data_IF_244961064648
#
_entry.id   IF_244961064648
#
_cell.length_a   1.000
_cell.length_b   1.000
_cell.length_c   1.000
_cell.angle_alpha   90.00
_cell.angle_beta   90.00
_cell.angle_gamma   90.00
#
_symmetry.space_group_name_H-M   'P 1'
#
loop_
_entity.id
_entity.type
_entity.pdbx_description
1 polymer ?
#
# COMPACT_ATOMS: atom_id res chain seq x y z
N UNK A 1 -15.28 -7.01 -23.21
CA UNK A 1 -14.57 -7.94 -21.86
C UNK A 1 -14.06 -6.55 -20.84
N UNK A 2 -14.83 -6.40 -19.55
CA UNK A 2 -14.62 -5.67 -18.42
C UNK A 2 -13.11 -6.26 -18.01
N UNK A 3 -11.97 -5.42 -18.09
CA UNK A 3 -10.88 -6.11 -17.29
C UNK A 3 -10.92 -5.11 -15.89
N UNK A 4 -11.31 -6.08 -15.09
CA UNK A 4 -10.90 -6.46 -13.73
C UNK A 4 -9.65 -5.42 -12.90
N UNK A 5 -9.13 -4.64 -13.21
CA UNK A 5 -7.60 -4.05 -12.41
C UNK A 5 -8.10 -4.29 -11.29
N UNK A 6 -7.31 -5.01 -9.91
CA UNK A 6 -7.65 -5.01 -8.63
C UNK A 6 -6.93 -4.40 -8.61
N UNK A 7 -6.72 -3.58 -7.12
CA UNK A 7 -6.46 -3.13 -6.12
C UNK A 7 -5.80 -3.47 -5.16
N UNK A 8 -4.93 -3.03 -4.46
CA UNK A 8 -3.84 -3.21 -2.86
C UNK A 8 -4.28 -2.42 -2.57
N UNK A 9 -3.78 -2.56 -0.90
CA UNK A 9 -3.89 -1.79 -0.31
C UNK A 9 -1.92 -1.85 0.56
N UNK A 10 -1.97 -0.55 0.49
CA UNK A 10 -0.34 -0.20 1.76
C UNK A 10 -0.44 0.08 2.43
N UNK A 11 0.02 0.11 3.72
CA UNK A 11 0.07 1.05 5.23
C UNK A 11 1.25 1.66 5.00
N UNK A 12 1.31 2.58 4.93
CA UNK A 12 2.30 3.91 5.61
C UNK A 12 2.53 4.21 6.82
N UNK A 13 3.47 3.82 7.90
CA UNK A 13 3.49 3.56 9.53
C UNK A 13 4.76 5.32 9.38
N UNK A 14 4.84 5.95 10.42
CA UNK A 14 5.82 6.65 10.57
C UNK A 14 5.67 7.34 11.99
N UNK A 15 7.27 7.74 12.76
CA UNK A 15 6.62 8.36 14.08
C UNK A 15 6.72 9.88 14.01
N UNK A 16 6.13 10.76 13.95
CA UNK A 16 6.05 12.18 14.16
C UNK A 16 7.37 12.54 14.65
N UNK A 17 7.85 11.94 15.89
CA UNK A 17 8.71 12.55 16.76
C UNK A 17 10.48 11.97 17.00
N UNK A 18 10.21 10.93 15.70
CA UNK A 18 11.43 10.13 14.94
C UNK A 18 11.30 9.81 13.81
N UNK A 19 11.77 11.37 12.98
CA UNK A 19 11.68 11.33 11.33
C UNK A 19 12.98 10.45 10.89
N UNK A 20 12.40 9.58 9.98
CA UNK A 20 13.58 8.67 9.11
C UNK A 20 13.00 6.98 9.79
N UNK A 21 12.75 7.17 10.63
CA UNK A 21 11.51 5.32 10.89
C UNK A 21 10.36 5.54 10.15
N UNK A 22 10.31 4.59 9.41
CA UNK A 22 8.71 4.54 8.63
C UNK A 22 8.73 2.92 8.75
N UNK A 23 7.65 2.49 8.50
CA UNK A 23 6.82 1.26 8.30
C UNK A 23 6.28 0.75 6.84
N UNK A 24 6.51 -0.41 6.25
CA UNK A 24 5.70 -0.18 5.04
C UNK A 24 5.04 -1.57 5.20
N UNK A 25 3.66 -1.83 5.71
CA UNK A 25 2.98 -3.12 5.63
C UNK A 25 1.94 -3.18 4.22
N UNK A 26 2.06 -4.10 3.80
CA UNK A 26 0.95 -4.86 2.67
C UNK A 26 0.26 -5.71 3.36
N UNK A 27 -1.13 -5.43 3.36
CA UNK A 27 -1.87 -6.78 3.82
C UNK A 27 -2.34 -7.32 2.91
N UNK A 28 -2.70 -8.61 2.98
CA UNK A 28 -3.03 -9.42 1.89
C UNK A 28 -4.29 -9.43 1.20
N UNK A 29 -4.65 -8.43 0.83
CA UNK A 29 -5.80 -8.36 0.48
C UNK A 29 -6.18 -7.64 -0.48
N UNK A 30 -6.85 -7.74 -1.64
CA UNK A 30 -7.33 -7.53 -3.34
C UNK A 30 -8.41 -6.97 -3.11
N UNK A 31 -8.44 -5.58 -3.98
CA UNK A 31 -10.32 -5.45 -3.81
C UNK A 31 -10.42 -5.09 -5.09
N UNK A 32 -12.02 -5.59 -6.01
CA UNK A 32 -11.81 -4.95 -7.40
C UNK A 32 -11.92 -3.78 -8.10
N UNK A 33 -11.84 -2.48 -6.85
CA UNK A 33 -12.37 -1.33 -7.27
C UNK A 33 -11.24 -0.10 -6.32
N UNK A 34 -10.88 0.86 -7.03
CA UNK A 34 -10.33 2.07 -6.31
C UNK A 34 -10.82 1.98 -4.48
N UNK A 35 -12.41 2.25 -5.01
CA UNK A 35 -13.02 3.13 -4.42
C UNK A 35 -13.21 2.04 -2.88
N UNK A 36 -13.42 0.71 -3.39
CA UNK A 36 -13.43 -0.58 -2.57
C UNK A 36 -12.06 0.06 -1.41
N UNK A 37 -10.94 -0.17 -1.89
CA UNK A 37 -9.58 -0.59 -1.30
C UNK A 37 -9.94 1.23 -0.34
N UNK A 38 -9.88 2.49 -1.24
CA UNK A 38 -9.58 3.81 -0.44
C UNK A 38 -11.10 3.38 1.12
N UNK A 39 -12.33 3.17 1.20
CA UNK A 39 -12.85 2.71 2.06
C UNK A 39 -12.40 1.78 3.03
N UNK A 40 -11.20 0.58 3.01
CA UNK A 40 -10.95 -0.45 3.67
C UNK A 40 -9.59 0.09 4.30
N UNK A 41 -8.90 0.82 3.42
CA UNK A 41 -7.53 1.51 3.83
C UNK A 41 -7.89 2.51 4.90
N UNK A 42 -8.47 3.51 4.12
CA UNK A 42 -8.98 4.71 5.52
C UNK A 42 -9.43 3.81 7.01
N UNK A 43 -10.05 3.06 7.36
CA UNK A 43 -10.53 2.46 7.93
C UNK A 43 -9.48 2.10 8.85
N UNK A 44 -8.73 0.79 7.78
CA UNK A 44 -7.12 0.32 8.57
C UNK A 44 -6.20 0.92 9.09
N UNK A 45 -5.96 2.08 8.36
CA UNK A 45 -5.24 3.43 8.59
C UNK A 45 -5.54 3.93 9.90
N UNK A 46 -6.55 4.09 10.17
CA UNK A 46 -7.78 5.01 11.21
C UNK A 46 -7.28 4.00 12.83
N UNK A 47 -7.70 2.93 12.25
CA UNK A 47 -7.49 2.09 13.53
C UNK A 47 -5.93 1.57 13.65
N UNK A 48 -4.88 1.48 12.80
CA UNK A 48 -3.59 1.32 13.10
C UNK A 48 -3.09 2.57 14.10
N UNK A 49 -3.53 3.53 13.95
CA UNK A 49 -2.84 4.89 14.36
C UNK A 49 -3.80 4.80 15.55
N UNK A 50 -4.86 4.87 15.96
CA UNK A 50 -5.52 4.61 16.90
C UNK A 50 -4.95 3.76 17.77
N UNK A 51 -4.39 2.52 17.41
CA UNK A 51 -3.63 0.88 18.37
C UNK A 51 -2.44 2.04 19.03
N UNK A 52 -1.52 2.85 17.73
CA UNK A 52 -0.28 2.87 17.86
C UNK A 52 -0.15 3.86 19.18
N UNK A 53 -1.08 5.23 19.28
CA UNK A 53 -1.31 6.35 20.21
C UNK A 53 -1.20 5.70 21.45
N UNK A 54 -1.63 4.69 21.95
CA UNK A 54 -0.91 4.40 23.19
C UNK A 54 0.00 3.24 23.64
N UNK A 55 1.12 3.22 22.26
CA UNK A 55 2.32 1.65 21.98
C UNK A 55 3.44 3.08 21.84
N UNK A 56 3.72 3.21 20.56
CA UNK A 56 4.59 3.67 20.02
C UNK A 56 4.60 5.50 19.74
N UNK A 57 3.53 5.65 19.59
CA UNK A 57 3.15 6.89 18.84
C UNK A 57 2.77 7.13 17.77
N UNK A 58 2.94 5.83 16.79
CA UNK A 58 3.15 6.20 15.06
C UNK A 58 2.01 6.16 14.82
N UNK A 59 1.64 7.31 13.13
CA UNK A 59 0.99 7.53 12.54
C UNK A 59 0.98 6.49 11.28
N UNK A 60 -0.38 5.95 10.74
CA UNK A 60 -0.42 5.54 9.61
C UNK A 60 -1.33 6.19 9.07
N UNK A 61 -0.77 6.23 6.90
CA UNK A 61 -1.56 6.28 6.43
C UNK A 61 -1.61 5.00 5.28
N UNK A 62 -2.82 5.05 4.32
CA UNK A 62 -2.95 4.33 3.41
C UNK A 62 -2.65 4.85 2.11
N UNK A 63 -2.51 4.01 1.29
CA UNK A 63 -1.89 3.94 -0.32
C UNK A 63 -2.75 3.02 -0.92
N UNK A 64 -3.13 3.30 -2.26
CA UNK A 64 -4.45 2.66 -3.03
C UNK A 64 -3.73 2.48 -4.11
N UNK A 65 -2.88 1.19 -4.85
CA UNK A 65 -2.76 0.56 -5.89
C UNK A 65 -2.78 -0.35 -6.66
N UNK A 66 -3.02 0.17 -8.37
CA UNK A 66 -3.71 -1.16 -8.87
C UNK A 66 -2.25 -1.93 -8.95
N UNK A 67 -2.95 -3.08 -9.00
CA UNK A 67 -2.45 -4.53 -9.72
C UNK A 67 -1.70 -4.42 -11.12
N UNK A 68 -0.56 -4.51 -11.27
CA UNK A 68 -0.18 -4.67 -12.96
C UNK A 68 -0.55 -5.67 -13.48
N UNK A 69 -0.71 -5.43 -14.57
CA UNK A 69 -1.79 -6.46 -15.38
C UNK A 69 -0.16 -7.72 -15.62
N UNK A 70 -0.31 -8.58 -16.40
CA UNK A 70 0.90 -9.75 -16.47
C UNK A 70 1.71 -9.33 -17.22
N UNK A 71 1.27 -8.51 -18.19
CA UNK A 71 2.43 -7.95 -19.38
C UNK A 71 3.37 -6.59 -18.90
N UNK A 72 2.39 -5.60 -18.46
CA UNK A 72 3.23 -4.77 -17.40
C UNK A 72 4.11 -4.80 -16.76
N UNK A 73 3.48 -6.02 -15.89
CA UNK A 73 4.87 -6.46 -14.65
C UNK A 73 5.94 -7.17 -15.33
N UNK A 74 5.73 -8.21 -16.66
CA UNK A 74 6.91 -8.66 -17.21
C UNK A 74 7.47 -7.39 -17.79
N UNK A 75 6.86 -6.43 -18.35
CA UNK A 75 7.56 -5.15 -18.78
C UNK A 75 8.90 -4.67 -17.71
N UNK A 76 8.34 -4.45 -16.41
CA UNK A 76 8.73 -3.39 -15.59
C UNK A 76 10.03 -4.44 -14.96
N UNK A 77 9.85 -5.82 -15.00
CA UNK A 77 11.00 -6.99 -14.76
C UNK A 77 12.29 -6.74 -15.24
N UNK A 78 11.69 -6.97 -17.15
CA UNK A 78 12.65 -6.45 -18.23
C UNK A 78 13.52 -5.29 -18.01
N UNK A 79 12.74 -4.34 -17.80
CA UNK A 79 13.46 -2.72 -17.23
C UNK A 79 14.73 -2.90 -16.22
N UNK A 80 13.88 -3.43 -15.28
CA UNK A 80 14.92 -3.22 -14.15
C UNK A 80 16.41 -4.32 -14.13
N UNK A 81 16.57 -5.29 -15.41
CA UNK A 81 17.76 -6.37 -16.01
C UNK A 81 17.98 -5.30 -16.43
N UNK A 82 17.83 -4.46 -17.85
CA UNK A 82 18.50 -3.63 -18.37
C UNK A 82 19.18 -2.14 -16.97
N UNK A 83 18.38 -1.65 -16.48
CA UNK A 83 19.11 -0.91 -15.52
C UNK A 83 20.39 -1.20 -14.43
N UNK A 84 20.65 -2.69 -14.63
CA UNK A 84 21.24 -3.23 -13.64
C UNK A 84 22.51 -3.41 -14.27
N UNK A 85 22.64 -3.35 -15.82
CA UNK A 85 24.13 -3.37 -16.49
C UNK A 85 24.40 -1.77 -17.01
#
# INVERSE_FOLDING_TARGET
MVEIIPFIVVMLGWLPDSPGEFSIERPEIVFESREACEVVGAKMAARMTQMAETQSGAQYEHRCFAVPSKEEFEAMFKQMEESRK
#
